data_IF_042211569738
#
_entry.id   IF_042211569738
#
_cell.length_a   1.000
_cell.length_b   1.000
_cell.length_c   1.000
_cell.angle_alpha   90.00
_cell.angle_beta   90.00
_cell.angle_gamma   90.00
#
_symmetry.space_group_name_H-M   'P 1'
#
loop_
_entity.id
_entity.type
_entity.pdbx_description
1 polymer ?
#
# COMPACT_ATOMS: atom_id res chain seq x y z
N UNK A 1 14.45 -16.83 -3.76
CA UNK A 1 13.10 -16.70 -3.04
C UNK A 1 11.76 -17.33 -3.92
N UNK A 2 11.48 -18.89 -3.56
CA UNK A 2 10.56 -18.85 -4.62
C UNK A 2 8.74 -18.16 -4.44
N UNK A 3 8.16 -18.60 -5.67
CA UNK A 3 6.56 -17.48 -5.59
C UNK A 3 6.18 -18.05 -4.58
N UNK A 4 6.40 -19.85 -4.10
CA UNK A 4 5.25 -19.83 -3.08
C UNK A 4 5.84 -19.87 -1.55
N UNK A 5 7.56 -19.72 -1.37
CA UNK A 5 7.60 -18.87 0.24
C UNK A 5 7.17 -17.25 0.03
N UNK A 6 7.29 -16.74 -0.58
CA UNK A 6 6.91 -15.02 -0.90
C UNK A 6 5.31 -15.31 -0.30
N UNK A 7 4.77 -16.67 -0.93
CA UNK A 7 3.36 -16.05 -0.69
C UNK A 7 2.73 -16.35 0.80
N UNK A 8 3.65 -17.43 1.36
CA UNK A 8 3.80 -17.67 2.60
C UNK A 8 3.93 -16.70 3.41
N UNK A 9 5.08 -15.83 3.00
CA UNK A 9 5.51 -14.89 4.24
C UNK A 9 3.98 -13.78 4.14
N UNK A 10 3.76 -13.44 2.74
CA UNK A 10 2.57 -12.57 2.61
C UNK A 10 1.51 -12.78 3.64
N UNK A 11 2.00 -13.82 3.83
CA UNK A 11 0.13 -14.93 4.69
C UNK A 11 0.40 -14.24 6.06
N UNK A 12 1.60 -15.00 6.49
CA UNK A 12 1.85 -14.48 7.75
C UNK A 12 2.09 -13.24 7.55
N UNK A 13 2.48 -12.13 6.94
CA UNK A 13 2.45 -10.80 7.17
C UNK A 13 1.11 -10.38 7.85
N UNK A 14 -0.28 -11.23 7.01
CA UNK A 14 -1.75 -10.75 7.05
C UNK A 14 -1.94 -11.19 8.43
N UNK A 15 -1.46 -11.88 8.49
CA UNK A 15 -1.54 -12.44 9.97
C UNK A 15 -1.32 -11.62 11.07
N UNK A 16 -0.33 -11.30 11.15
CA UNK A 16 0.42 -10.33 12.18
C UNK A 16 -0.61 -8.72 12.09
N UNK A 17 -0.66 -8.86 11.15
CA UNK A 17 -2.04 -7.31 10.84
C UNK A 17 -2.73 -7.50 11.32
N UNK A 18 -3.79 -8.50 11.22
CA UNK A 18 -4.61 -8.68 12.10
C UNK A 18 -5.03 -9.05 13.61
N UNK A 19 -3.83 -9.54 13.67
CA UNK A 19 -3.59 -9.40 14.92
C UNK A 19 -3.02 -8.29 15.72
N UNK A 20 -2.78 -6.79 14.81
CA UNK A 20 -2.24 -5.99 15.41
C UNK A 20 -0.74 -5.64 15.77
N UNK A 21 -0.19 -6.29 14.88
CA UNK A 21 1.15 -6.73 15.14
C UNK A 21 1.87 -5.88 14.30
N UNK A 22 1.28 -4.43 13.82
CA UNK A 22 1.43 -4.17 12.46
C UNK A 22 3.07 -3.46 12.24
N UNK A 23 3.56 -3.58 13.42
CA UNK A 23 5.26 -3.22 13.38
C UNK A 23 6.26 -4.23 12.78
N UNK A 24 5.32 -5.78 13.36
CA UNK A 24 6.39 -6.67 12.63
C UNK A 24 5.93 -6.79 11.28
N UNK A 25 4.58 -7.07 10.89
CA UNK A 25 4.34 -7.33 9.89
C UNK A 25 5.33 -6.35 8.67
N UNK A 26 5.55 -4.78 9.05
CA UNK A 26 6.27 -3.86 8.42
C UNK A 26 7.50 -4.22 8.46
N UNK A 27 8.51 -4.82 9.23
CA UNK A 27 9.60 -5.32 9.12
C UNK A 27 9.44 -6.55 7.83
N UNK A 28 8.70 -7.44 8.35
CA UNK A 28 8.40 -8.70 7.61
C UNK A 28 8.61 -8.36 5.94
N UNK A 29 7.55 -7.08 5.62
CA UNK A 29 7.34 -7.01 4.23
C UNK A 29 8.21 -6.11 3.95
N UNK A 30 9.53 -5.11 4.73
CA UNK A 30 10.01 -4.72 4.06
C UNK A 30 11.12 -5.09 3.53
N UNK A 31 11.68 -6.70 4.16
CA UNK A 31 12.40 -7.27 3.82
C UNK A 31 11.89 -8.32 2.60
N UNK A 32 11.17 -8.80 2.95
CA UNK A 32 10.43 -9.14 1.27
C UNK A 32 10.26 -8.16 0.28
N UNK A 33 10.00 -6.71 0.47
CA UNK A 33 10.40 -6.00 -0.84
C UNK A 33 11.94 -5.63 -0.86
N UNK A 34 12.97 -6.20 -0.01
CA UNK A 34 14.36 -6.21 -0.39
C UNK A 34 14.80 -7.18 -1.31
N UNK A 35 14.07 -8.40 -1.17
CA UNK A 35 14.34 -9.32 -2.23
C UNK A 35 13.79 -9.51 -3.37
N UNK A 36 12.57 -8.72 -3.40
CA UNK A 36 11.75 -8.61 -4.46
C UNK A 36 11.11 -6.99 -4.46
N UNK A 37 12.42 -6.18 -4.94
CA UNK A 37 11.70 -4.79 -5.09
C UNK A 37 10.54 -4.49 -6.27
N UNK A 38 9.64 -4.01 -5.77
CA UNK A 38 8.63 -3.38 -6.21
C UNK A 38 7.31 -4.28 -6.60
N UNK A 39 7.10 -5.37 -6.01
CA UNK A 39 6.02 -6.07 -6.06
C UNK A 39 4.89 -5.58 -5.55
N UNK A 40 3.98 -5.15 -6.48
CA UNK A 40 2.82 -4.52 -5.98
C UNK A 40 2.02 -4.70 -4.85
N UNK A 41 1.96 -6.30 -4.51
CA UNK A 41 1.24 -6.88 -3.50
C UNK A 41 2.05 -6.62 -2.12
N UNK A 42 3.09 -6.54 -1.98
CA UNK A 42 4.50 -5.80 -0.89
C UNK A 42 4.05 -5.20 -0.52
N UNK A 43 4.38 -3.76 -1.32
CA UNK A 43 4.10 -2.32 -1.37
C UNK A 43 2.93 -1.96 -0.50
N UNK A 44 1.69 -2.72 -1.35
CA UNK A 44 0.27 -2.45 -0.46
C UNK A 44 0.18 -2.91 0.90
N UNK A 45 0.37 -4.31 0.83
CA UNK A 45 0.45 -4.43 2.28
C UNK A 45 1.51 -3.85 3.40
N UNK A 46 2.51 -3.35 2.37
CA UNK A 46 3.42 -2.78 3.56
C UNK A 46 3.09 -1.06 3.46
N UNK A 47 2.05 -0.60 2.51
CA UNK A 47 1.45 0.74 3.14
C UNK A 47 0.29 0.62 4.19
N UNK A 48 -0.17 0.07 3.93
CA UNK A 48 -1.19 -0.94 5.33
C UNK A 48 -1.10 -0.58 6.84
N UNK A 49 0.68 -1.49 6.42
CA UNK A 49 1.45 -1.65 8.08
C UNK A 49 1.70 -0.36 8.58
N UNK A 50 2.17 0.29 7.56
CA UNK A 50 3.15 1.69 8.40
C UNK A 50 1.75 2.43 8.23
N UNK A 51 0.60 2.31 7.97
CA UNK A 51 -0.47 3.74 8.59
C UNK A 51 -1.10 2.80 9.59
N UNK A 52 -1.20 1.63 10.02
CA UNK A 52 -1.42 1.03 11.41
C UNK A 52 -0.78 1.30 12.28
N UNK A 53 0.71 1.48 11.93
CA UNK A 53 1.80 1.43 13.04
C UNK A 53 1.82 2.91 13.26
N UNK A 54 1.25 4.29 12.39
CA UNK A 54 1.18 5.28 12.86
C UNK A 54 2.21 6.12 12.22
N UNK A 55 2.80 5.02 11.12
CA UNK A 55 4.01 5.78 9.80
C UNK A 55 3.55 5.90 8.81
N UNK A 56 2.67 7.32 9.06
CA UNK A 56 2.03 7.82 7.15
C UNK A 56 3.01 8.09 6.48
N UNK A 57 3.91 8.81 6.97
CA UNK A 57 5.14 9.05 5.81
C UNK A 57 5.34 7.95 5.16
N UNK A 58 6.00 7.10 5.78
CA UNK A 58 6.54 5.46 5.28
C UNK A 58 5.65 5.27 4.16
N UNK A 59 4.14 4.71 4.64
CA UNK A 59 2.97 4.54 4.30
C UNK A 59 3.47 5.22 2.49
N UNK A 60 3.15 6.30 2.83
CA UNK A 60 2.77 7.43 1.52
C UNK A 60 4.10 7.01 0.60
N UNK A 61 5.44 7.02 1.15
CA UNK A 61 6.39 6.52 0.13
C UNK A 61 6.19 5.11 -0.78
N UNK A 62 5.80 3.91 0.18
CA UNK A 62 5.54 2.79 -0.65
C UNK A 62 4.54 3.18 -1.56
N UNK A 63 3.29 3.70 -1.24
CA UNK A 63 2.36 3.89 -2.42
C UNK A 63 3.06 4.57 -3.49
N UNK A 64 3.72 5.87 -3.29
CA UNK A 64 4.28 6.17 -4.30
C UNK A 64 5.25 5.37 -5.18
N UNK A 65 6.02 4.93 -4.87
CA UNK A 65 6.48 3.48 -5.32
C UNK A 65 5.33 2.50 -6.50
N UNK A 66 4.07 2.61 -6.56
CA UNK A 66 3.02 2.29 -6.67
C UNK A 66 2.31 2.75 -8.07
N UNK A 67 2.69 4.39 -8.24
CA UNK A 67 1.81 4.92 -8.94
C UNK A 67 2.92 5.29 -10.28
N UNK A 68 4.22 4.35 -10.74
CA UNK A 68 4.80 3.99 -12.05
C UNK A 68 3.79 3.05 -12.49
N UNK A 69 3.18 2.20 -11.70
CA UNK A 69 2.63 1.14 -12.36
C UNK A 69 1.16 1.54 -12.47
N UNK A 70 0.97 1.46 -14.10
CA UNK A 70 -0.48 1.06 -14.44
C UNK A 70 -1.54 0.35 -13.97
N UNK A 71 -1.04 -0.92 -13.23
CA UNK A 71 -2.08 -1.64 -12.71
C UNK A 71 -1.76 -1.68 -10.96
N UNK A 72 -1.81 -0.56 -10.72
CA UNK A 72 -1.92 -0.27 -9.06
C UNK A 72 -3.53 -0.47 -8.73
N UNK A 73 -3.93 -0.81 -7.88
CA UNK A 73 -4.88 -1.37 -7.57
C UNK A 73 -6.33 0.23 -6.92
N UNK A 74 -7.45 0.28 -7.15
CA UNK A 74 -7.99 1.48 -7.02
C UNK A 74 -8.24 1.46 -5.00
N UNK A 75 -7.76 0.41 -4.11
CA UNK A 75 -7.05 0.13 -2.50
C UNK A 75 -5.85 1.35 -2.75
N UNK A 76 -4.91 1.95 -3.46
CA UNK A 76 -3.85 2.46 -3.40
C UNK A 76 -4.30 3.67 -3.11
N UNK A 77 -5.27 4.41 -3.72
CA UNK A 77 -6.07 5.51 -3.32
C UNK A 77 -6.40 5.72 -1.89
N UNK A 78 -7.34 4.70 -2.07
CA UNK A 78 -7.64 5.05 -0.26
C UNK A 78 -6.52 5.38 0.56
N UNK A 79 -5.73 4.02 0.62
CA UNK A 79 -4.37 4.14 1.84
C UNK A 79 -3.91 5.31 1.51
N UNK A 80 -3.75 6.34 -0.05
CA UNK A 80 -3.33 7.25 0.24
C UNK A 80 -3.83 8.67 0.79
N UNK A 81 -5.37 8.60 0.45
CA UNK A 81 -6.28 9.15 1.32
C UNK A 81 -5.88 9.59 2.37
N UNK A 82 -5.92 8.20 3.34
CA UNK A 82 -5.33 7.91 4.39
C UNK A 82 -4.00 8.56 5.30
N UNK A 83 -3.34 8.27 4.51
CA UNK A 83 -1.74 8.93 4.96
C UNK A 83 -1.83 10.36 4.62
N UNK A 84 -2.06 10.96 3.76
CA UNK A 84 -2.42 12.18 3.10
C UNK A 84 -3.09 13.18 4.52
N UNK A 85 -3.97 12.33 5.10
CA UNK A 85 -5.06 13.19 5.88
C UNK A 85 -3.98 12.81 7.50
N UNK A 86 -3.60 12.24 7.87
CA UNK A 86 -2.81 11.67 9.01
C UNK A 86 -1.32 12.71 9.02
N UNK A 87 -1.12 12.67 7.74
CA UNK A 87 0.21 14.20 7.41
C UNK A 87 0.35 15.42 7.32
N UNK A 88 -1.97 15.35 7.32
CA UNK A 88 -2.38 17.38 7.75
C UNK A 88 -1.87 17.85 6.06
N UNK A 89 -2.28 16.72 5.39
CA UNK A 89 -2.65 17.67 3.68
C UNK A 89 -4.02 17.07 2.96
N UNK A 90 -5.00 18.10 3.75
CA UNK A 90 -6.46 17.56 3.38
C UNK A 90 -6.29 17.54 1.48
N UNK A 91 -6.18 18.69 1.01
CA UNK A 91 -6.42 18.88 -0.23
C UNK A 91 -5.98 17.69 -1.19
N UNK A 92 -4.78 17.42 -0.70
CA UNK A 92 -4.45 16.10 -1.50
C UNK A 92 -5.30 14.56 -1.37
N UNK A 93 -5.46 14.64 0.22
CA UNK A 93 -6.11 13.83 0.66
C UNK A 93 -7.29 13.57 0.24
N UNK A 94 -7.99 14.79 0.10
CA UNK A 94 -9.14 14.56 -0.51
C UNK A 94 -9.53 14.60 -2.54
N UNK A 95 -8.12 15.08 -3.12
CA UNK A 95 -8.05 14.30 -4.60
C UNK A 95 -7.79 12.86 -4.24
N UNK A 96 -7.08 12.14 -3.48
CA UNK A 96 -7.01 10.74 -3.50
C UNK A 96 -8.04 10.19 -2.83
N UNK A 97 -9.06 10.61 -2.37
CA UNK A 97 -10.15 10.15 -1.86
C UNK A 97 -11.33 9.74 -3.23
N UNK A 98 -11.54 11.29 -4.06
CA UNK A 98 -12.12 11.47 -5.20
C UNK A 98 -11.67 10.25 -6.11
N UNK A 99 -10.09 10.46 -6.57
CA UNK A 99 -9.87 9.28 -7.36
C UNK A 99 -9.82 7.36 -6.69
N UNK A 100 -10.55 7.53 -5.52
CA UNK A 100 -10.90 6.39 -5.09
C UNK A 100 -12.40 5.96 -5.80
N UNK A 101 -12.96 7.47 -5.13
CA UNK A 101 -14.48 7.12 -5.17
C UNK A 101 -15.01 6.85 -6.68
N UNK A 102 -14.36 7.71 -7.54
CA UNK A 102 -14.59 8.18 -8.91
C UNK A 102 -13.38 7.74 -10.18
N UNK A 103 -13.05 6.76 -9.97
CA UNK A 103 -12.00 6.14 -11.03
C UNK A 103 -12.09 6.43 -12.40
N UNK A 104 -11.23 7.41 -12.89
CA UNK A 104 -10.89 7.12 -14.67
C UNK A 104 -11.94 5.93 -15.14
N UNK A 105 -12.70 6.26 -16.04
CA UNK A 105 -13.37 4.93 -16.99
C UNK A 105 -11.94 4.68 -17.52
N UNK A 106 -11.96 3.61 -18.52
CA UNK A 106 -11.67 3.05 -19.29
C UNK A 106 -11.44 3.64 -20.08
N UNK A 107 -10.41 3.98 -21.04
CA UNK A 107 -10.13 4.68 -22.21
C UNK A 107 -11.34 3.89 -23.11
N UNK A 108 -12.51 4.49 -23.30
CA UNK A 108 -13.42 3.82 -24.46
C UNK A 108 -13.31 4.61 -25.63
N UNK A 109 -12.52 3.43 -26.97
CA UNK A 109 -12.95 4.28 -28.14
C UNK A 109 -13.70 4.59 -28.28
N UNK A 110 -13.83 6.02 -28.91
CA UNK A 110 -14.75 6.92 -29.91
C UNK A 110 -15.34 7.35 -28.82
#
# INVERSE_FOLDING_TARGET
MSPQEATALHVLAYVLLHNGQSEKAAVLLEALDALRPGDSRTLLALAAAHLRAGAAARALYALDRLTYDAAAPPTANLLRAQALSLLDRPDEARRAMHAFIAPKPPLSPG
#
